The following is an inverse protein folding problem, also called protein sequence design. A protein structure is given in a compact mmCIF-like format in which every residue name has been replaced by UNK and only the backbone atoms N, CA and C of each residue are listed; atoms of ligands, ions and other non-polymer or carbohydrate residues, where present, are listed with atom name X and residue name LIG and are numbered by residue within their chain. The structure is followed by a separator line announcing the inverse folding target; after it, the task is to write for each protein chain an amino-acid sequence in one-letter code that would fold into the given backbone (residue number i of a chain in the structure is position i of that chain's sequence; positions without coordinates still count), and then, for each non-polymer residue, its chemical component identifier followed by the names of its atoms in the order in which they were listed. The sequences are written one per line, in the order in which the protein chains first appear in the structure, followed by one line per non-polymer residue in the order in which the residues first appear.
data_IF_882815584922
#
_entry.id   IF_882815584922
#
_cell.length_a   1.000
_cell.length_b   1.000
_cell.length_c   1.000
_cell.angle_alpha   90.00
_cell.angle_beta   90.00
_cell.angle_gamma   90.00
#
_symmetry.space_group_name_H-M   'P 1'
#
loop_
_entity.id
_entity.type
_entity.pdbx_description
1 polymer ?
#
# COMPACT_ATOMS: atom_id res chain seq x y z
N UNK A 1 11.52 -6.70 0.42
CA UNK A 1 10.41 -5.73 0.76
C UNK A 1 9.72 -5.57 -1.08
N UNK A 2 10.35 -5.31 -1.91
CA UNK A 2 9.70 -4.95 -2.83
C UNK A 2 8.38 -6.15 -3.35
N UNK A 3 9.31 -7.33 -3.60
CA UNK A 3 8.09 -8.42 -3.94
C UNK A 3 7.04 -8.66 -3.51
N UNK A 4 7.32 -8.58 -1.96
CA UNK A 4 6.06 -8.35 -0.80
C UNK A 4 5.07 -7.39 -1.37
N UNK A 5 5.41 -6.25 -1.42
CA UNK A 5 4.65 -5.19 -1.73
C UNK A 5 4.27 -5.52 -3.14
N UNK A 6 4.46 -5.33 -4.10
CA UNK A 6 4.13 -5.82 -5.72
C UNK A 6 2.95 -6.66 -5.54
N UNK A 7 3.49 -8.20 -4.65
CA UNK A 7 2.49 -9.60 -4.40
C UNK A 7 1.18 -9.14 -4.14
N UNK A 8 1.55 -8.38 -2.49
CA UNK A 8 0.16 -8.18 -1.54
C UNK A 8 -0.60 -6.41 -2.25
N UNK A 9 -0.17 -5.66 -3.09
CA UNK A 9 -0.51 -4.84 -3.72
C UNK A 9 -1.43 -5.30 -4.94
N UNK A 10 -1.29 -6.57 -5.89
CA UNK A 10 -1.54 -7.16 -6.83
C UNK A 10 -2.60 -7.97 -6.14
N UNK A 11 -2.62 -8.60 -5.49
CA UNK A 11 -3.54 -9.73 -4.54
C UNK A 11 -4.77 -8.46 -3.99
N UNK A 12 -4.99 -6.92 -3.47
CA UNK A 12 -5.38 -6.40 -3.30
C UNK A 12 -6.28 -5.75 -4.44
N UNK A 13 -5.67 -5.47 -5.45
CA UNK A 13 -6.09 -4.98 -7.07
C UNK A 13 -7.30 -5.94 -7.67
N UNK A 14 -6.66 -7.65 -7.36
CA UNK A 14 -7.95 -8.44 -7.66
C UNK A 14 -8.70 -8.76 -6.80
N UNK A 15 -8.93 -8.45 -5.46
CA UNK A 15 -9.40 -9.32 -4.14
C UNK A 15 -11.01 -8.72 -4.30
N UNK A 16 -11.58 -8.15 -5.53
CA UNK A 16 -13.02 -7.82 -5.36
C UNK A 16 -13.45 -7.74 -4.12
N UNK A 17 -13.00 -6.25 -3.34
CA UNK A 17 -13.07 -5.77 -1.96
C UNK A 17 -12.68 -6.77 -0.79
N UNK A 18 -12.69 -7.93 -1.21
CA UNK A 18 -12.21 -8.64 -0.05
C UNK A 18 -10.89 -8.90 1.03
N UNK A 19 -10.26 -7.90 0.32
CA UNK A 19 -8.62 -7.76 0.91
C UNK A 19 -8.88 -6.35 1.74
N UNK A 20 -9.83 -5.08 1.99
CA UNK A 20 -10.64 -5.03 3.05
C UNK A 20 -10.26 -5.19 4.30
N UNK A 21 -10.91 -6.43 4.59
CA UNK A 21 -10.70 -7.08 5.76
C UNK A 21 -8.85 -7.11 6.50
N UNK A 22 -8.57 -6.91 5.70
CA UNK A 22 -7.03 -7.07 5.82
C UNK A 22 -5.88 -5.20 6.45
N UNK A 23 -7.05 -4.70 6.12
CA UNK A 23 -7.12 -2.83 6.60
C UNK A 23 -7.61 -2.92 7.61
N UNK A 24 -5.92 -2.69 8.35
CA UNK A 24 -6.48 -2.49 10.29
C UNK A 24 -7.44 -1.34 10.40
N UNK A 25 -8.11 -0.98 11.51
CA UNK A 25 -9.27 -0.17 11.82
C UNK A 25 -10.61 -0.53 10.89
N UNK A 26 -10.22 -0.68 10.03
CA UNK A 26 -11.67 -0.72 8.46
C UNK A 26 -11.92 -2.40 9.19
N UNK A 27 -11.62 -3.11 9.46
CA UNK A 27 -11.84 -4.80 9.47
C UNK A 27 -12.71 -4.62 11.20
N UNK A 28 -13.00 -3.40 12.01
CA UNK A 28 -13.36 -3.60 12.85
C UNK A 28 -14.72 -2.85 12.83
N UNK A 29 -15.34 -2.56 11.64
CA UNK A 29 -16.22 -1.63 11.51
C UNK A 29 -17.35 -2.21 11.45
N UNK A 30 -18.45 -2.54 11.85
CA UNK A 30 -19.87 -3.33 11.74
C UNK A 30 -20.20 -3.06 10.41
N UNK A 31 -20.49 -4.51 10.02
CA UNK A 31 -21.19 -4.59 8.35
C UNK A 31 -22.16 -3.66 7.68
N UNK A 32 -22.63 -2.90 8.25
CA UNK A 32 -24.00 -1.91 8.53
C UNK A 32 -23.07 -0.80 7.66
N UNK A 33 -22.03 -0.43 8.57
CA UNK A 33 -21.21 0.78 7.85
C UNK A 33 -20.27 0.65 6.29
N UNK A 34 -19.63 -0.58 6.78
CA UNK A 34 -19.12 -1.22 5.52
C UNK A 34 -19.59 -1.14 4.07
N UNK A 35 -21.06 -1.98 3.96
CA UNK A 35 -21.58 -1.64 2.71
C UNK A 35 -22.02 -0.30 2.26
N UNK A 36 -21.44 0.75 2.72
CA UNK A 36 -21.67 2.17 2.72
C UNK A 36 -20.82 2.45 1.45
N UNK A 37 -19.33 1.62 1.53
CA UNK A 37 -18.27 1.78 1.02
C UNK A 37 -17.68 1.31 -0.29
N UNK A 38 -17.32 1.42 -1.15
CA UNK A 38 -16.85 0.60 -2.49
C UNK A 38 -15.56 0.27 -1.97
N UNK A 39 -15.95 -0.81 -1.71
CA UNK A 39 -14.63 -1.87 -0.95
C UNK A 39 -13.48 -2.43 -2.10
N UNK A 40 -14.23 -2.65 -3.23
CA UNK A 40 -13.40 -2.90 -4.23
C UNK A 40 -12.36 -1.66 -4.96
N UNK A 41 -13.22 -0.43 -5.17
CA UNK A 41 -12.23 0.43 -5.24
C UNK A 41 -11.41 1.21 -4.51
N UNK A 42 -11.67 0.55 -3.04
CA UNK A 42 -10.65 0.98 -1.90
C UNK A 42 -9.61 -0.13 -2.14
N UNK A 43 -10.05 -1.15 -2.43
CA UNK A 43 -9.05 -2.25 -2.26
C UNK A 43 -7.84 -2.41 -3.44
N UNK A 44 -8.43 -1.41 -5.01
CA UNK A 44 -8.02 -1.47 -5.86
C UNK A 44 -7.10 0.17 -5.89
N UNK A 45 -6.92 1.39 -5.05
CA UNK A 45 -6.69 2.17 -4.62
C UNK A 45 -5.44 1.86 -4.22
N UNK A 46 -5.69 1.19 -3.14
CA UNK A 46 -5.01 0.77 -1.89
C UNK A 46 -4.04 -0.07 -2.76
N UNK A 47 -3.95 -1.33 -3.28
CA UNK A 47 -3.08 -1.76 -3.90
C UNK A 47 -2.60 -1.24 -5.18
N UNK A 48 -2.28 -0.24 -5.94
CA UNK A 48 -2.05 0.04 -6.69
C UNK A 48 -0.62 1.23 -5.85
N UNK A 49 -1.58 1.70 -5.14
CA UNK A 49 -0.25 2.32 -4.47
C UNK A 49 0.80 1.37 -3.79
N UNK A 50 0.43 0.53 -2.72
CA UNK A 50 1.26 -0.43 -3.00
C UNK A 50 2.03 -1.30 -4.00
N UNK A 51 1.76 -1.26 -4.67
CA UNK A 51 2.82 -1.95 -5.70
C UNK A 51 3.75 -0.11 -5.83
N UNK A 52 3.37 0.41 -6.30
CA UNK A 52 3.95 1.73 -6.49
C UNK A 52 5.44 1.67 -5.20
N UNK A 53 5.09 1.36 -4.09
CA UNK A 53 5.98 1.35 -2.54
C UNK A 53 6.81 0.35 -3.12
N UNK A 54 6.62 -0.34 -4.32
CA UNK A 54 7.85 -1.16 -4.30
C UNK A 54 8.92 -0.76 -5.14
N UNK A 55 8.62 0.32 -6.02
CA UNK A 55 9.13 1.34 -6.98
C UNK A 55 10.98 1.20 -6.00
N UNK A 56 10.39 2.43 -5.05
CA UNK A 56 12.21 2.32 -4.29
C UNK A 56 13.05 2.01 -3.98
N UNK A 57 12.41 0.39 -3.55
CA UNK A 57 12.88 -0.94 -3.07
C UNK A 57 13.90 -1.68 -4.83
N UNK A 58 13.40 -1.17 -5.63
CA UNK A 58 14.03 -2.13 -6.74
C UNK A 58 15.60 -1.06 -7.24
N UNK A 59 14.77 0.23 -7.19
CA UNK A 59 15.90 1.33 -7.68
C UNK A 59 16.78 1.46 -6.35
N UNK A 60 16.79 1.22 -5.05
CA UNK A 60 17.83 1.19 -4.16
C UNK A 60 18.20 -0.09 -4.22
N UNK A 61 17.96 -0.93 -4.35
CA UNK A 61 18.92 -2.53 -4.52
C UNK A 61 20.09 -2.09 -6.10
N UNK A 62 18.96 -1.72 -7.17
CA UNK A 62 20.52 -0.96 -8.24
C UNK A 62 21.30 -0.17 -7.93
N UNK A 63 21.19 1.12 -6.94
CA UNK A 63 22.28 1.45 -6.35
C UNK A 63 23.51 1.13 -5.40
N UNK A 64 22.63 0.15 -4.41
CA UNK A 64 23.52 -0.35 -4.04
C UNK A 64 24.96 -1.45 -4.40
N UNK A 65 24.95 -1.49 -5.99
CA UNK A 65 25.05 -2.49 -6.39
C UNK A 65 27.11 -1.83 -6.47
N UNK A 66 26.32 -0.13 -6.57
CA UNK A 66 27.45 0.96 -6.85
C UNK A 66 28.11 1.33 -5.33
N UNK A 67 27.26 1.83 -4.60
CA UNK A 67 27.68 1.80 -3.01
C UNK A 67 26.48 0.83 -1.98
N UNK A 68 27.12 -0.07 -1.69
CA UNK A 68 26.29 -0.82 -0.35
C UNK A 68 25.95 0.24 0.43
N UNK A 69 24.50 -0.13 1.17
CA UNK A 69 23.48 0.59 2.13
C UNK A 69 22.89 1.98 1.30
N UNK A 70 23.56 2.78 0.22
CA UNK A 70 23.30 3.96 0.27
C UNK A 70 21.95 3.81 -0.29
N UNK A 71 21.62 3.16 -1.48
CA UNK A 71 20.35 2.91 -1.95
C UNK A 71 19.08 2.32 -0.94
N UNK A 72 19.42 1.56 -0.07
CA UNK A 72 18.71 0.84 0.92
C UNK A 72 18.04 1.65 1.87
N UNK A 73 19.21 2.72 2.33
CA UNK A 73 18.64 3.98 3.39
C UNK A 73 17.43 5.12 3.00
N UNK A 74 17.92 5.54 1.38
CA UNK A 74 17.17 6.30 0.10
C UNK A 74 15.68 5.77 -0.02
N UNK A 75 15.59 4.56 -0.39
CA UNK A 75 14.55 3.07 -0.15
C UNK A 75 13.37 3.90 0.58
N UNK A 76 13.96 3.35 2.39
CA UNK A 76 12.95 3.93 2.85
C UNK A 76 12.70 5.02 3.45
N UNK A 77 13.73 6.08 2.93
CA UNK A 77 12.90 7.62 3.26
C UNK A 77 12.08 8.03 2.27
N UNK A 78 12.04 7.24 1.05
CA UNK A 78 11.20 7.51 0.27
C UNK A 78 9.74 6.71 0.54
N UNK A 79 9.93 5.58 0.54
CA UNK A 79 8.98 4.53 1.36
C UNK A 79 8.08 5.21 2.34
N UNK A 80 8.57 5.35 3.43
CA UNK A 80 7.88 6.23 4.59
C UNK A 80 6.97 7.23 4.20
N UNK A 81 7.74 7.92 3.28
CA UNK A 81 6.74 9.59 2.55
C UNK A 81 5.67 8.82 1.70
N UNK A 82 6.40 7.70 1.41
CA UNK A 82 4.70 7.28 0.34
C UNK A 82 3.70 6.10 1.04
N UNK A 83 4.22 6.07 1.90
CA UNK A 83 3.11 5.23 3.58
C UNK A 83 2.35 6.29 4.16
N UNK A 84 2.90 7.84 4.28
CA UNK A 84 1.77 8.45 5.53
C UNK A 84 0.77 8.74 4.47
N UNK A 85 1.62 9.23 2.86
CA UNK A 85 0.33 9.63 1.85
C UNK A 85 -0.62 8.13 1.26
N UNK A 86 -0.20 7.28 2.29
CA UNK A 86 -1.44 6.16 1.90
C UNK A 86 -2.14 5.98 2.83
N UNK A 87 -1.74 6.73 4.11
CA UNK A 87 -2.85 6.66 5.42
C UNK A 87 -3.45 7.81 5.23
N UNK A 88 -2.91 9.10 4.81
CA UNK A 88 -3.43 10.08 4.59
C UNK A 88 -4.82 10.05 3.43
N UNK A 89 -4.45 9.14 2.53
CA UNK A 89 -5.35 8.81 1.37
C UNK A 89 -6.83 8.03 1.99
N UNK A 90 -6.23 7.13 2.93
CA UNK A 90 -6.92 5.90 3.29
C UNK A 90 -8.27 6.64 4.42
N UNK A 91 -7.84 7.50 4.71
CA UNK A 91 -8.55 7.84 6.66
C UNK A 91 -9.12 9.02 5.53
N UNK A 92 -8.87 9.47 4.04
CA UNK A 92 -10.06 10.34 3.33
C UNK A 92 -11.23 9.75 2.66
N UNK A 93 -10.69 8.67 1.99
CA UNK A 93 -11.74 7.38 1.72
C UNK A 93 -12.55 7.11 2.42
N UNK A 94 -12.09 6.31 4.29
CA UNK A 94 -13.24 6.43 4.99
C UNK A 94 -14.36 7.23 5.65
N UNK A 95 -13.87 8.56 5.34
CA UNK A 95 -14.75 9.18 5.96
C UNK A 95 -15.82 10.02 4.86
N UNK A 96 -15.99 9.40 3.56
CA UNK A 96 -17.03 10.29 2.63
C UNK A 96 -18.25 9.24 2.63
#
# INVERSE_FOLDING_TARGET
MALLMFFMGRYFCNSKGKASNLLTGYNMRPENERKQFDEDAMCRIYGKRMMGMAVPFVCGAAIDFFKPGAGCTAAWVVWIVLFVMLCIKRTSMEKK
#
